data_IF_300586935918
#
_entry.id   IF_300586935918
#
_cell.length_a   1.000
_cell.length_b   1.000
_cell.length_c   1.000
_cell.angle_alpha   90.00
_cell.angle_beta   90.00
_cell.angle_gamma   90.00
#
_symmetry.space_group_name_H-M   'P 1'
#
loop_
_entity.id
_entity.type
_entity.pdbx_description
1 polymer ?
#
# COMPACT_ATOMS: atom_id res chain seq x y z
N UNK A 1 -31.31 -6.23 -27.13
CA UNK A 1 -31.44 -5.12 -25.67
C UNK A 1 -30.73 -6.37 -24.40
N UNK A 2 -29.34 -5.64 -24.14
CA UNK A 2 -28.88 -6.49 -22.74
C UNK A 2 -29.95 -5.14 -22.03
N UNK A 3 -30.38 -6.24 -21.02
CA UNK A 3 -31.31 -5.74 -19.50
C UNK A 3 -30.14 -5.18 -18.39
N UNK A 4 -30.64 -3.96 -18.73
CA UNK A 4 -28.96 -3.31 -17.66
C UNK A 4 -30.07 -3.39 -16.30
N UNK A 5 -29.38 -4.56 -15.39
CA UNK A 5 -30.03 -5.27 -14.35
C UNK A 5 -29.59 -4.08 -13.12
N UNK A 6 -29.17 -3.19 -12.71
CA UNK A 6 -29.07 -2.67 -11.95
C UNK A 6 -28.36 -3.29 -10.90
N UNK A 7 -27.06 -3.10 -10.32
CA UNK A 7 -26.21 -3.72 -9.48
C UNK A 7 -25.86 -2.69 -8.27
N UNK A 8 -25.59 -3.23 -7.03
CA UNK A 8 -25.29 -2.78 -6.14
C UNK A 8 -24.19 -2.92 -5.58
N UNK A 9 -23.18 -2.03 -4.09
CA UNK A 9 -21.97 -2.67 -3.89
C UNK A 9 -21.89 -1.61 -2.64
N UNK A 10 -20.81 -2.03 -1.58
CA UNK A 10 -20.88 -1.76 -0.22
C UNK A 10 -19.59 -0.91 -0.49
N UNK A 11 -18.90 -0.51 -0.36
CA UNK A 11 -17.71 0.52 0.33
C UNK A 11 -17.00 0.08 1.83
N UNK A 12 -16.56 -0.59 2.14
CA UNK A 12 -16.08 -1.32 3.12
C UNK A 12 -14.46 -1.53 3.68
N UNK A 13 -13.38 -0.48 3.59
CA UNK A 13 -12.13 -0.95 3.59
C UNK A 13 -11.47 -2.00 4.28
N UNK A 14 -10.98 -2.62 4.54
CA UNK A 14 -10.28 -4.01 5.06
C UNK A 14 -10.25 -3.80 6.87
N UNK A 15 -9.55 -2.58 6.67
CA UNK A 15 -9.23 -2.25 8.24
C UNK A 15 -10.45 -2.08 9.22
N UNK A 16 -11.53 -1.70 8.85
CA UNK A 16 -12.36 -1.91 9.12
C UNK A 16 -13.43 -2.61 9.57
N UNK A 17 -12.85 -4.35 8.95
CA UNK A 17 -13.12 -5.27 9.59
C UNK A 17 -13.25 -5.68 10.83
N UNK A 18 -14.30 -6.41 11.57
CA UNK A 18 -14.02 -6.51 12.93
C UNK A 18 -13.13 -7.74 13.06
N UNK A 19 -12.32 -7.40 13.81
CA UNK A 19 -10.82 -8.67 14.02
C UNK A 19 -10.45 -8.54 15.87
N UNK A 20 -10.16 -9.30 16.28
CA UNK A 20 -9.72 -9.48 18.12
C UNK A 20 -8.32 -8.53 17.31
N UNK A 21 -8.06 -8.56 16.52
CA UNK A 21 -6.21 -8.19 16.33
C UNK A 21 -6.10 -6.81 16.36
N UNK A 22 -7.01 -6.10 16.48
CA UNK A 22 -6.63 -4.29 16.54
C UNK A 22 -7.22 -3.59 15.07
N UNK A 23 -6.81 -4.33 14.09
CA UNK A 23 -7.06 -3.91 12.58
C UNK A 23 -8.13 -5.31 11.93
N UNK A 24 -9.08 -4.79 11.30
CA UNK A 24 -9.23 -6.13 9.85
C UNK A 24 -8.42 -6.17 9.22
N UNK A 25 -8.95 -7.74 9.72
CA UNK A 25 -7.75 -8.48 7.99
C UNK A 25 -8.37 -9.28 7.09
N UNK A 26 -7.39 -9.77 6.51
CA UNK A 26 -7.75 -10.85 5.38
C UNK A 26 -8.31 -12.02 5.41
N UNK A 27 -8.70 -12.44 7.22
CA UNK A 27 -9.34 -13.63 7.66
C UNK A 27 -10.47 -13.80 8.03
N UNK A 28 -10.98 -15.07 8.99
CA UNK A 28 -12.89 -15.58 8.56
C UNK A 28 -13.51 -13.82 9.09
N UNK A 29 -13.24 -12.81 9.50
CA UNK A 29 -14.38 -11.58 9.22
C UNK A 29 -14.26 -11.36 7.89
N UNK A 30 -13.50 -11.44 7.09
CA UNK A 30 -13.25 -10.64 5.43
C UNK A 30 -14.39 -11.88 4.72
N UNK A 31 -14.00 -12.75 4.96
CA UNK A 31 -15.29 -14.27 4.44
C UNK A 31 -16.44 -14.22 4.88
N UNK A 32 -16.80 -13.65 5.86
CA UNK A 32 -18.32 -13.50 6.07
C UNK A 32 -18.74 -12.27 5.79
N UNK A 33 -17.68 -11.17 5.61
CA UNK A 33 -18.08 -10.58 5.22
C UNK A 33 -18.53 -10.80 3.34
N UNK A 34 -18.37 -11.58 2.49
CA UNK A 34 -18.55 -11.75 1.27
C UNK A 34 -19.85 -12.57 1.28
N UNK A 35 -20.41 -13.29 2.47
CA UNK A 35 -21.13 -13.90 2.78
C UNK A 35 -22.22 -13.22 2.84
N UNK A 36 -22.06 -12.37 3.66
CA UNK A 36 -23.08 -11.10 3.79
C UNK A 36 -23.66 -10.05 2.36
N UNK A 37 -22.78 -10.00 1.36
CA UNK A 37 -22.19 -9.36 0.60
C UNK A 37 -23.65 -10.25 -0.89
N UNK A 38 -23.50 -11.59 -0.36
CA UNK A 38 -24.04 -12.40 -1.41
C UNK A 38 -25.56 -12.37 -0.81
N UNK A 39 -25.28 -12.71 0.46
CA UNK A 39 -27.13 -12.84 1.36
C UNK A 39 -27.65 -11.72 0.87
N UNK A 40 -26.52 -10.45 0.85
CA UNK A 40 -27.71 -8.95 0.08
C UNK A 40 -27.74 -8.78 -1.12
N UNK A 41 -27.51 -9.65 -1.73
CA UNK A 41 -27.53 -9.41 -3.18
C UNK A 41 -26.46 -8.22 -3.45
N UNK A 42 -25.74 -8.17 -2.85
CA UNK A 42 -24.27 -6.96 -3.50
C UNK A 42 -23.85 -7.85 -4.78
N UNK A 43 -23.02 -6.95 -5.21
CA UNK A 43 -22.06 -7.75 -6.77
C UNK A 43 -20.90 -6.73 -6.22
N UNK A 44 -20.50 -5.98 -5.70
CA UNK A 44 -19.93 -4.93 -5.85
C UNK A 44 -18.98 -4.70 -3.99
N UNK A 45 -17.84 -5.58 -4.07
CA UNK A 45 -16.93 -5.03 -2.81
C UNK A 45 -15.89 -3.70 -2.96
N UNK A 46 -16.37 -2.51 -2.58
CA UNK A 46 -15.49 -1.57 -2.73
C UNK A 46 -14.39 -1.46 -1.54
N UNK A 47 -13.21 -1.16 -1.99
CA UNK A 47 -12.37 -1.23 -1.04
C UNK A 47 -11.28 0.11 -0.84
N UNK A 48 -10.79 0.72 -0.31
CA UNK A 48 -9.79 1.85 -0.23
C UNK A 48 -8.72 1.37 -1.20
N UNK A 49 -7.33 1.91 -1.19
CA UNK A 49 -5.66 1.25 -1.24
C UNK A 49 -5.56 0.67 -0.56
N UNK A 50 -4.94 -0.45 -0.78
CA UNK A 50 -4.47 -1.96 -0.18
C UNK A 50 -3.28 -1.48 0.41
N UNK A 51 -2.27 -0.62 -0.23
CA UNK A 51 -0.92 -0.48 0.17
C UNK A 51 -0.43 0.22 1.70
N UNK A 52 0.45 -0.49 1.80
CA UNK A 52 1.25 0.06 3.10
C UNK A 52 0.89 1.37 3.53
N UNK A 53 0.45 1.65 4.81
CA UNK A 53 0.74 3.60 5.14
C UNK A 53 1.75 3.74 6.00
N UNK A 54 1.95 5.34 5.34
CA UNK A 54 2.80 6.10 6.35
C UNK A 54 2.38 6.74 7.51
N UNK A 55 3.23 7.47 8.40
CA UNK A 55 2.53 8.46 9.18
C UNK A 55 1.84 9.16 8.32
N UNK A 56 0.59 8.97 9.72
CA UNK A 56 -0.78 9.55 9.38
C UNK A 56 -2.05 9.01 8.73
N UNK A 57 -1.17 7.36 9.10
CA UNK A 57 -2.25 6.49 8.27
C UNK A 57 -3.14 6.19 7.51
N UNK A 58 -3.21 7.26 5.97
CA UNK A 58 -4.18 7.63 5.15
C UNK A 58 -3.47 6.75 3.81
N UNK A 59 -4.33 6.00 3.88
CA UNK A 59 -4.38 5.04 2.06
C UNK A 59 -4.08 5.48 1.23
N UNK A 60 -4.25 6.76 1.03
CA UNK A 60 -3.49 7.82 0.02
C UNK A 60 -2.33 7.86 -0.12
N UNK A 61 -1.18 7.81 1.12
CA UNK A 61 -0.11 8.09 1.26
C UNK A 61 0.90 7.10 2.03
N UNK A 62 1.01 6.46 0.94
CA UNK A 62 1.91 4.82 1.04
C UNK A 62 3.42 5.31 0.39
N UNK A 63 4.66 4.20 1.15
CA UNK A 63 5.78 4.84 1.02
C UNK A 63 6.10 3.65 -0.55
N UNK A 64 5.00 3.06 -0.72
CA UNK A 64 5.37 2.40 -2.33
C UNK A 64 3.63 2.10 -2.95
N UNK A 65 3.57 2.34 -4.44
CA UNK A 65 2.74 2.37 -5.41
C UNK A 65 2.06 1.19 -5.68
N UNK A 66 3.04 0.10 -5.09
CA UNK A 66 2.56 -1.34 -5.27
C UNK A 66 2.67 -1.99 -3.65
N UNK A 67 3.64 -1.59 -2.85
CA UNK A 67 3.68 -2.89 -1.91
C UNK A 67 2.34 -2.68 -0.89
N UNK A 68 2.01 -3.80 -0.74
CA UNK A 68 0.84 -4.45 0.03
C UNK A 68 1.17 -4.28 1.63
N UNK A 69 0.13 -3.28 2.66
CA UNK A 69 -0.41 -3.38 3.92
C UNK A 69 0.06 -4.73 4.68
N UNK A 70 1.25 -5.03 5.23
CA UNK A 70 1.30 -5.82 6.28
C UNK A 70 0.24 -6.10 7.22
N UNK A 71 -0.40 -4.83 7.48
CA UNK A 71 -1.14 -4.86 8.97
C UNK A 71 -2.35 -6.31 8.45
N UNK A 72 -2.31 -5.95 7.32
CA UNK A 72 -3.75 -6.84 6.86
C UNK A 72 -3.85 -8.28 6.81
N UNK A 73 -2.51 -8.71 7.08
CA UNK A 73 -1.65 -10.17 6.96
C UNK A 73 -2.83 -10.92 8.62
N UNK A 74 -3.66 -11.85 8.31
CA UNK A 74 -3.94 -12.25 9.44
C UNK A 74 -3.60 -13.51 9.93
N UNK A 75 -3.73 -12.83 11.25
CA UNK A 75 -2.77 -13.24 12.45
C UNK A 75 -3.21 -15.25 12.55
N UNK A 76 -4.42 -15.33 13.08
CA UNK A 76 -5.22 -16.94 12.95
C UNK A 76 -4.58 -17.46 12.13
N UNK A 77 -5.01 -17.20 10.87
CA UNK A 77 -3.99 -17.90 9.37
C UNK A 77 -2.54 -18.37 9.82
N UNK A 78 -1.38 -17.22 10.37
CA UNK A 78 -0.52 -17.91 10.67
C UNK A 78 -0.46 -18.75 11.88
N UNK A 79 -1.36 -18.82 12.82
CA UNK A 79 -1.13 -19.72 13.75
C UNK A 79 -1.94 -20.95 13.24
N UNK A 80 -2.63 -21.13 12.11
CA UNK A 80 -3.29 -22.47 11.62
C UNK A 80 -1.92 -22.86 10.92
N UNK A 81 -1.12 -22.25 10.43
CA UNK A 81 -0.01 -22.50 9.54
C UNK A 81 1.15 -23.09 10.21
N UNK A 82 1.03 -22.97 11.85
CA UNK A 82 2.24 -23.22 12.61
C UNK A 82 3.10 -22.04 12.60
N UNK A 83 2.94 -20.65 12.23
CA UNK A 83 4.06 -19.98 12.00
C UNK A 83 3.96 -19.25 13.68
N UNK A 84 2.72 -18.81 13.84
CA UNK A 84 2.87 -18.17 15.63
C UNK A 84 2.44 -19.70 16.36
N UNK A 85 2.12 -18.98 17.60
CA UNK A 85 1.79 -19.88 18.41
C UNK A 85 0.65 -18.56 19.07
N UNK A 86 -0.68 -18.70 19.20
CA UNK A 86 -2.05 -18.11 19.55
C UNK A 86 -1.57 -17.12 21.22
N UNK A 87 -0.74 -17.83 22.07
CA UNK A 87 0.26 -16.91 23.13
C UNK A 87 0.60 -15.98 22.79
N UNK A 88 1.51 -15.98 21.53
CA UNK A 88 1.81 -15.33 21.22
C UNK A 88 2.11 -13.84 20.78
N UNK A 89 0.72 -14.03 20.83
CA UNK A 89 -0.72 -12.86 20.31
C UNK A 89 -1.00 -12.01 21.22
N UNK A 90 -0.18 -11.08 21.69
CA UNK A 90 -0.70 -9.88 22.18
C UNK A 90 -1.63 -9.31 21.88
N UNK A 91 -2.89 -9.39 22.65
CA UNK A 91 -3.96 -8.65 21.87
C UNK A 91 -4.39 -7.31 22.93
N UNK A 92 -3.62 -7.60 24.12
CA UNK A 92 -4.12 -6.07 25.57
C UNK A 92 -3.73 -4.83 24.77
N UNK A 93 -2.35 -4.61 24.13
CA UNK A 93 -1.55 -4.36 23.47
C UNK A 93 -2.49 -3.39 22.26
N UNK A 94 -3.48 -4.08 21.82
CA UNK A 94 -3.98 -3.57 20.42
C UNK A 94 -5.78 -3.76 20.28
N UNK A 95 -6.12 -4.22 21.61
CA UNK A 95 -7.41 -3.67 22.04
C UNK A 95 -7.77 -2.54 22.92
N UNK A 96 -8.65 -1.60 22.17
CA UNK A 96 -9.05 -0.77 22.77
C UNK A 96 -10.36 -0.50 22.95
N UNK A 97 -10.80 0.12 24.08
CA UNK A 97 -12.52 -0.01 24.28
C UNK A 97 -13.19 0.96 23.43
N UNK A 98 -12.75 1.42 22.73
CA UNK A 98 -13.30 2.34 21.05
C UNK A 98 -12.92 1.20 20.15
N UNK A 99 -14.05 1.19 19.24
CA UNK A 99 -13.92 0.86 18.11
C UNK A 99 -13.28 0.84 16.62
N UNK A 100 -12.03 1.07 17.27
CA UNK A 100 -11.39 2.19 16.45
C UNK A 100 -10.09 1.51 16.24
N UNK A 101 -8.97 1.96 15.28
CA UNK A 101 -7.81 1.19 15.06
C UNK A 101 -6.94 2.02 15.25
N UNK A 102 -5.98 1.41 16.58
CA UNK A 102 -4.82 2.54 17.01
C UNK A 102 -3.68 1.84 16.26
N UNK A 103 -3.29 2.79 15.15
CA UNK A 103 -2.51 2.40 14.67
C UNK A 103 -1.13 3.05 15.25
N UNK A 104 -0.57 3.78 16.30
CA UNK A 104 0.46 3.68 16.71
C UNK A 104 0.93 2.29 17.67
N UNK A 105 -0.32 1.49 17.87
CA UNK A 105 -0.05 0.77 18.60
C UNK A 105 0.12 -0.61 17.63
N UNK A 106 -0.28 -0.83 16.77
CA UNK A 106 -0.23 -1.51 15.50
C UNK A 106 1.10 -1.50 15.19
N UNK A 107 1.80 -0.18 14.71
CA UNK A 107 3.05 0.06 14.31
C UNK A 107 4.05 -0.65 15.67
N UNK A 108 4.18 -0.85 16.65
CA UNK A 108 5.48 -0.74 17.63
C UNK A 108 4.82 -2.61 17.68
N UNK A 109 3.37 -3.49 17.87
CA UNK A 109 3.00 -4.55 18.03
C UNK A 109 3.04 -5.41 17.33
N UNK A 110 2.63 -5.10 15.94
CA UNK A 110 2.30 -6.11 15.04
C UNK A 110 3.55 -6.24 14.16
N UNK A 111 4.56 -5.18 13.46
CA UNK A 111 5.95 -5.92 12.80
C UNK A 111 6.74 -6.97 13.89
N UNK A 112 6.86 -6.86 15.55
CA UNK A 112 7.34 -7.77 15.73
C UNK A 112 6.43 -9.45 16.27
N UNK A 113 5.60 -9.33 15.95
CA UNK A 113 5.02 -10.71 15.53
C UNK A 113 5.23 -11.33 14.12
N UNK A 114 4.94 -10.30 13.33
CA UNK A 114 5.24 -10.54 12.15
C UNK A 114 6.45 -11.65 11.68
N UNK A 115 7.57 -10.59 12.32
CA UNK A 115 9.22 -11.24 12.24
C UNK A 115 8.80 -12.26 12.99
N UNK A 116 8.54 -12.92 13.84
CA UNK A 116 8.47 -14.34 14.76
C UNK A 116 7.60 -15.32 13.97
N UNK A 117 7.05 -14.92 13.26
CA UNK A 117 6.09 -15.87 12.10
C UNK A 117 7.01 -16.09 11.21
N UNK A 118 7.69 -15.23 10.69
CA UNK A 118 8.92 -15.07 9.51
C UNK A 118 10.24 -16.18 10.24
N UNK A 119 10.44 -16.06 11.02
CA UNK A 119 11.87 -16.91 11.79
C UNK A 119 10.99 -18.49 11.27
N UNK A 120 10.08 -18.74 11.78
CA UNK A 120 9.28 -20.02 11.76
C UNK A 120 9.40 -20.47 10.24
N UNK A 121 9.01 -19.27 8.82
CA UNK A 121 8.92 -19.30 8.08
C UNK A 121 9.44 -20.24 7.32
N UNK A 122 9.85 -21.49 6.48
CA UNK A 122 10.73 -22.45 5.73
C UNK A 122 10.86 -21.27 4.29
N UNK A 123 12.14 -20.54 4.42
CA UNK A 123 12.47 -19.72 3.29
C UNK A 123 12.94 -20.65 2.12
N UNK A 124 13.04 -21.86 2.38
CA UNK A 124 13.33 -23.12 1.11
C UNK A 124 11.93 -23.57 0.27
N UNK A 125 11.25 -22.76 0.81
CA UNK A 125 9.40 -23.01 0.67
C UNK A 125 9.61 -22.86 -1.74
N UNK A 126 9.40 -23.64 -1.92
CA UNK A 126 9.52 -23.67 -3.84
C UNK A 126 8.50 -22.66 -4.26
N UNK A 127 7.17 -21.86 -3.38
CA UNK A 127 6.60 -21.26 -4.02
C UNK A 127 7.41 -19.32 -3.50
N UNK A 128 7.63 -19.16 -2.94
CA UNK A 128 8.68 -18.11 -1.74
C UNK A 128 9.39 -18.33 -2.46
N UNK A 129 10.56 -19.37 -3.29
CA UNK A 129 11.62 -18.76 -4.03
C UNK A 129 10.89 -18.89 -5.53
N UNK A 130 10.32 -18.87 -6.01
CA UNK A 130 9.03 -18.51 -7.34
C UNK A 130 9.13 -17.26 -7.14
N UNK A 131 8.48 -16.80 -5.78
CA UNK A 131 7.93 -15.40 -5.68
C UNK A 131 8.78 -14.34 -5.84
N UNK A 132 10.20 -14.60 -5.08
CA UNK A 132 11.67 -14.22 -5.05
C UNK A 132 11.75 -13.93 -6.24
N UNK A 133 11.92 -14.82 -7.44
CA UNK A 133 12.79 -14.78 -8.68
C UNK A 133 11.77 -14.04 -9.37
N UNK A 134 10.19 -13.52 -9.34
CA UNK A 134 9.67 -13.00 -10.09
C UNK A 134 10.29 -11.42 -9.80
N UNK A 135 10.90 -10.97 -8.64
CA UNK A 135 11.23 -9.70 -8.39
C UNK A 135 10.11 -8.14 -8.16
N UNK A 136 9.01 -9.20 -8.05
CA UNK A 136 7.78 -7.98 -8.29
C UNK A 136 7.73 -6.87 -7.29
N UNK A 137 7.98 -7.22 -5.97
CA UNK A 137 7.92 -6.66 -5.01
C UNK A 137 9.60 -6.38 -4.29
N UNK A 138 10.71 -6.40 -4.96
CA UNK A 138 11.94 -5.89 -5.05
C UNK A 138 11.96 -4.68 -4.00
N UNK A 139 11.41 -3.51 -5.08
CA UNK A 139 11.95 -2.37 -4.79
C UNK A 139 11.05 -1.50 -3.90
N UNK A 140 9.65 -2.18 -3.18
CA UNK A 140 9.71 -2.08 -2.04
C UNK A 140 10.10 -2.63 -0.74
N UNK A 141 10.70 -4.11 -0.91
CA UNK A 141 11.11 -4.69 -0.17
C UNK A 141 12.74 -3.94 0.55
N UNK A 142 13.18 -3.59 -0.33
CA UNK A 142 14.64 -2.90 -0.26
C UNK A 142 13.98 -1.36 0.06
N UNK A 143 13.45 -0.78 -0.18
CA UNK A 143 13.10 0.52 0.36
C UNK A 143 12.31 0.69 1.66
N UNK A 144 11.83 -0.20 1.91
CA UNK A 144 11.27 -0.77 3.41
C UNK A 144 12.39 -1.11 4.49
N UNK A 145 13.24 -2.02 3.90
CA UNK A 145 14.52 -2.63 4.44
C UNK A 145 15.23 -1.18 5.30
N UNK A 146 15.38 0.08 3.77
CA UNK A 146 16.08 1.14 4.47
C UNK A 146 15.55 1.48 4.96
N UNK A 147 14.46 1.71 5.29
CA UNK A 147 13.81 2.94 6.08
C UNK A 147 13.67 2.46 7.68
N UNK A 148 13.38 1.02 7.78
CA UNK A 148 14.10 0.39 8.84
C UNK A 148 15.17 0.79 9.81
N UNK A 149 16.01 0.30 8.82
CA UNK A 149 17.75 0.67 9.27
C UNK A 149 18.13 2.02 9.67
N UNK A 150 17.25 3.15 8.88
CA UNK A 150 16.71 4.13 9.08
C UNK A 150 15.86 5.46 10.54
N UNK A 151 15.31 4.29 10.92
CA UNK A 151 14.01 4.38 12.08
C UNK A 151 12.94 5.25 11.53
N UNK A 152 13.15 4.65 10.24
CA UNK A 152 11.85 5.06 9.20
C UNK A 152 11.48 6.28 8.82
N UNK A 153 12.69 7.36 9.58
CA UNK A 153 12.86 8.42 8.62
C UNK A 153 12.32 8.47 7.22
N UNK A 154 12.28 10.11 6.49
CA UNK A 154 11.93 9.86 4.52
C UNK A 154 13.48 9.98 4.52
N UNK A 155 13.35 9.72 3.22
CA UNK A 155 14.79 9.20 2.14
C UNK A 155 15.44 10.35 2.51
N UNK A 156 14.71 11.91 1.89
CA UNK A 156 15.21 12.94 2.25
C UNK A 156 15.72 13.70 3.33
N UNK A 157 15.60 12.92 4.55
CA UNK A 157 16.47 13.24 5.71
C UNK A 157 17.56 12.42 5.71
N UNK A 158 18.37 11.03 4.85
CA UNK A 158 19.12 10.35 5.38
C UNK A 158 20.09 11.19 4.99
N UNK A 159 21.13 10.97 6.04
CA UNK A 159 22.79 11.49 5.27
C UNK A 159 24.08 10.90 5.15
N UNK A 160 23.34 9.90 4.70
CA UNK A 160 24.82 9.14 4.66
C UNK A 160 24.27 8.38 3.01
N UNK A 161 25.00 7.33 2.49
CA UNK A 161 25.22 7.33 0.87
C UNK A 161 23.88 6.71 0.17
N UNK A 162 23.10 6.17 1.32
CA UNK A 162 21.41 6.17 0.88
C UNK A 162 20.89 7.14 0.76
N UNK A 163 21.20 7.94 1.25
CA UNK A 163 20.30 9.30 0.45
C UNK A 163 19.71 9.31 -0.87
N UNK A 164 21.04 8.88 -1.73
CA UNK A 164 20.36 9.36 -2.93
C UNK A 164 20.57 7.18 -3.57
N UNK A 165 19.64 7.08 -4.75
CA UNK A 165 19.78 5.66 -5.14
C UNK A 165 20.87 5.35 -5.81
N UNK A 166 21.35 3.95 -5.19
CA UNK A 166 22.37 3.90 -6.33
C UNK A 166 22.39 1.92 -6.35
N UNK A 167 22.39 0.98 -7.33
CA UNK A 167 22.73 -0.14 -7.48
C UNK A 167 23.70 -0.79 -6.58
N UNK A 168 24.57 0.16 -6.58
CA UNK A 168 25.64 -0.56 -5.37
C UNK A 168 25.31 -0.57 -4.14
N UNK A 169 24.99 0.47 -3.54
CA UNK A 169 24.24 0.80 -2.22
C UNK A 169 23.18 -0.20 -1.84
N UNK A 170 21.99 -1.11 -3.11
CA UNK A 170 21.41 -1.39 -3.28
C UNK A 170 22.01 -2.71 -2.73
N UNK A 171 22.74 -3.21 -3.65
CA UNK A 171 23.38 -4.67 -3.46
C UNK A 171 24.23 -4.90 -2.01
N UNK A 172 24.98 -3.77 -1.50
CA UNK A 172 25.52 -3.96 -0.21
C UNK A 172 24.38 -3.75 0.87
N UNK A 173 23.54 -3.46 0.59
CA UNK A 173 22.57 -3.19 2.14
C UNK A 173 21.72 -4.01 2.45
N UNK A 174 21.22 -4.71 0.64
CA UNK A 174 20.91 -6.26 0.95
C UNK A 174 21.92 -7.14 1.33
N UNK A 175 22.56 -7.34 0.56
CA UNK A 175 23.52 -8.27 1.64
C UNK A 175 23.90 -8.40 2.72
N UNK A 176 23.91 -6.48 3.62
CA UNK A 176 24.06 -6.62 4.79
C UNK A 176 22.98 -6.93 5.67
N UNK A 177 21.75 -7.02 4.80
CA UNK A 177 20.48 -7.05 5.64
C UNK A 177 19.51 -7.65 5.20
N UNK A 178 19.94 -9.01 4.73
CA UNK A 178 19.57 -9.93 3.94
C UNK A 178 18.27 -10.64 4.64
N UNK A 179 18.05 -11.32 6.05
CA UNK A 179 17.01 -11.47 6.30
C UNK A 179 15.68 -10.28 6.63
N UNK A 180 16.00 -9.21 6.89
CA UNK A 180 15.30 -8.34 6.98
C UNK A 180 14.81 -7.38 5.61
N UNK A 181 15.29 -7.63 4.32
CA UNK A 181 14.84 -7.87 3.06
C UNK A 181 14.35 -9.11 2.78
N UNK A 182 14.24 -10.07 2.67
CA UNK A 182 13.39 -11.26 3.17
C UNK A 182 12.36 -11.18 3.48
N UNK A 183 12.40 -10.83 4.77
CA UNK A 183 11.22 -10.63 5.70
C UNK A 183 10.36 -9.68 4.80
N UNK A 184 10.81 -8.40 4.50
CA UNK A 184 9.36 -7.32 3.73
C UNK A 184 9.23 -8.09 2.31
N UNK A 185 10.17 -8.90 1.27
CA UNK A 185 9.79 -10.01 0.52
C UNK A 185 8.74 -10.85 1.52
N UNK A 186 8.86 -11.37 2.14
CA UNK A 186 8.13 -12.17 2.41
C UNK A 186 6.42 -12.08 3.56
N UNK A 187 6.10 -10.69 3.47
CA UNK A 187 5.12 -10.02 4.03
C UNK A 187 4.17 -9.94 2.71
N UNK A 188 4.44 -9.64 1.41
CA UNK A 188 3.84 -9.59 0.27
C UNK A 188 3.39 -10.57 -0.49
N UNK A 189 4.38 -11.35 -0.14
CA UNK A 189 3.82 -12.69 -0.09
C UNK A 189 2.77 -13.54 0.20
N UNK A 190 2.97 -13.54 1.57
CA UNK A 190 1.70 -13.77 2.47
C UNK A 190 0.60 -12.96 2.16
N UNK A 191 0.67 -11.74 2.38
CA UNK A 191 -0.45 -11.08 2.10
C UNK A 191 -1.00 -11.65 0.84
N UNK A 192 -0.46 -11.99 -0.27
CA UNK A 192 -0.94 -12.36 -1.42
C UNK A 192 -1.42 -13.32 -1.58
N UNK A 193 -0.74 -14.65 -1.09
CA UNK A 193 -1.76 -16.12 -0.57
C UNK A 193 -3.16 -15.46 0.30
N UNK A 194 -2.69 -15.30 1.19
CA UNK A 194 -4.45 -14.75 1.65
C UNK A 194 -5.36 -13.77 0.83
N UNK A 195 -5.11 -12.74 0.47
CA UNK A 195 -5.58 -11.79 -0.83
C UNK A 195 -6.23 -12.88 -1.80
N UNK A 196 -5.72 -13.72 -2.33
CA UNK A 196 -5.89 -14.72 -3.45
C UNK A 196 -6.73 -15.29 -3.26
N UNK A 197 -6.71 -16.16 -1.99
CA UNK A 197 -8.05 -17.16 -1.46
C UNK A 197 -9.67 -16.18 -1.01
N UNK A 198 -9.07 -15.47 -0.53
CA UNK A 198 -10.60 -14.26 0.32
C UNK A 198 -11.21 -13.48 -1.40
N UNK A 199 -10.36 -13.24 -2.75
CA UNK A 199 -10.67 -12.57 -4.28
C UNK A 199 -10.99 -13.72 -4.61
N UNK A 200 -10.61 -15.15 -4.94
CA UNK A 200 -11.15 -16.01 -5.62
C UNK A 200 -12.58 -16.64 -4.68
N UNK A 201 -12.64 -16.33 -3.66
CA UNK A 201 -13.70 -16.90 -2.78
C UNK A 201 -14.84 -15.72 -3.09
N UNK A 202 -14.69 -14.84 -3.71
CA UNK A 202 -15.29 -13.37 -3.96
C UNK A 202 -16.08 -13.90 -5.07
N UNK A 203 -15.01 -14.00 -5.98
CA UNK A 203 -15.28 -13.72 -7.09
C UNK A 203 -16.30 -15.46 -7.68
N UNK A 204 -16.51 -16.12 -6.72
CA UNK A 204 -16.91 -17.17 -6.94
C UNK A 204 -18.31 -17.16 -6.30
N UNK A 205 -18.58 -16.49 -5.48
CA UNK A 205 -19.79 -15.61 -4.76
C UNK A 205 -20.63 -14.62 -5.67
N UNK A 206 -19.97 -14.15 -6.91
CA UNK A 206 -20.37 -13.60 -7.72
C UNK A 206 -20.15 -11.70 -7.33
N UNK A 207 -19.14 -11.75 -6.34
CA UNK A 207 -18.90 -10.49 -5.83
C UNK A 207 -17.32 -9.99 -6.78
N UNK A 208 -17.61 -8.62 -7.09
CA UNK A 208 -16.35 -8.10 -7.69
C UNK A 208 -15.47 -7.46 -6.69
N UNK A 209 -14.35 -7.16 -6.55
CA UNK A 209 -13.26 -6.53 -5.91
C UNK A 209 -13.19 -5.23 -6.52
N UNK A 210 -13.67 -3.80 -6.00
CA UNK A 210 -13.41 -2.58 -6.55
C UNK A 210 -12.44 -1.96 -5.87
N UNK A 211 -11.34 -2.10 -6.14
CA UNK A 211 -9.71 -0.86 -5.67
C UNK A 211 -9.94 0.24 -6.21
N UNK A 212 -9.14 0.83 -5.62
CA UNK A 212 -8.61 2.10 -5.59
C UNK A 212 -7.61 2.81 -5.79
N UNK A 213 -7.15 3.61 -6.86
CA UNK A 213 -5.78 3.96 -7.01
C UNK A 213 -5.52 5.57 -6.80
N UNK A 214 -4.77 6.12 -6.27
CA UNK A 214 -4.44 7.20 -5.96
C UNK A 214 -3.99 7.84 -6.83
N UNK A 215 -4.31 9.04 -7.67
CA UNK A 215 -3.62 9.69 -8.78
C UNK A 215 -1.78 9.73 -8.53
N UNK A 216 -1.77 10.34 -7.73
CA UNK A 216 -0.44 11.26 -7.12
C UNK A 216 0.05 9.78 -6.23
N UNK A 217 1.62 9.62 -5.65
CA UNK A 217 2.43 8.80 -4.67
C UNK A 217 2.85 9.59 -4.10
N UNK A 218 2.69 9.13 -2.67
CA UNK A 218 4.12 10.13 -1.60
C UNK A 218 4.94 10.81 -1.92
N UNK A 219 5.91 11.62 -1.22
CA UNK A 219 6.96 12.03 -1.89
C UNK A 219 8.15 11.09 -1.08
N UNK A 220 7.96 10.50 0.12
CA UNK A 220 8.77 9.63 1.05
C UNK A 220 8.07 8.03 0.02
N UNK A 221 8.76 7.87 -0.70
CA UNK A 221 8.17 6.95 -1.87
C UNK A 221 9.13 5.97 -2.58
N UNK A 222 9.14 4.75 -2.78
CA UNK A 222 9.75 4.04 -3.75
C UNK A 222 10.19 4.39 -5.08
N UNK A 223 8.94 5.08 -5.35
CA UNK A 223 9.05 5.74 -6.49
C UNK A 223 9.72 7.07 -6.94
N UNK A 224 9.84 8.12 -5.86
CA UNK A 224 10.35 9.37 -5.72
C UNK A 224 11.97 9.26 -5.40
N UNK A 225 12.43 8.41 -4.36
CA UNK A 225 13.48 7.50 -4.30
C UNK A 225 13.87 7.35 -5.69
N UNK A 226 13.80 6.05 -6.23
CA UNK A 226 14.39 5.25 -7.12
C UNK A 226 14.00 5.65 -8.65
N UNK A 227 13.13 6.48 -8.72
CA UNK A 227 13.01 6.62 -9.98
C UNK A 227 12.45 8.68 -10.05
N UNK A 228 13.32 8.78 -9.70
CA UNK A 228 13.01 10.49 -9.64
C UNK A 228 12.63 11.01 -11.44
N UNK A 229 13.07 10.35 -12.11
CA UNK A 229 12.87 11.11 -13.37
C UNK A 229 11.34 11.06 -13.83
N UNK A 230 10.67 10.14 -12.81
CA UNK A 230 8.97 10.36 -13.09
C UNK A 230 7.84 11.47 -13.07
N UNK A 231 8.93 12.72 -11.84
CA UNK A 231 8.48 13.85 -11.15
C UNK A 231 8.86 14.55 -11.50
N UNK A 232 8.60 16.09 -11.40
CA UNK A 232 9.42 17.05 -11.26
C UNK A 232 10.32 17.80 -10.29
N UNK A 233 11.36 16.93 -10.57
CA UNK A 233 12.25 17.70 -9.35
C UNK A 233 13.70 18.30 -9.99
N UNK A 234 13.83 18.84 -8.45
CA UNK A 234 15.07 20.01 -8.59
C UNK A 234 16.45 18.60 -8.53
N UNK A 235 17.42 19.41 -9.10
CA UNK A 235 18.97 18.57 -8.90
C UNK A 235 19.12 17.78 -7.11
N UNK A 236 18.54 18.40 -6.25
CA UNK A 236 18.71 17.79 -5.38
C UNK A 236 17.54 16.81 -4.83
N UNK A 237 16.56 16.33 -5.63
CA UNK A 237 15.66 15.73 -5.71
C UNK A 237 14.46 16.01 -4.84
N UNK A 238 14.17 17.50 -4.92
CA UNK A 238 13.26 18.12 -3.87
C UNK A 238 12.22 18.08 -5.07
N UNK A 239 10.57 18.03 -4.43
CA UNK A 239 9.71 18.50 -5.48
C UNK A 239 10.04 20.22 -6.01
N UNK A 240 9.95 20.27 -7.08
CA UNK A 240 9.77 21.52 -7.56
C UNK A 240 8.45 22.35 -7.61
N UNK A 241 7.31 21.54 -7.90
CA UNK A 241 5.99 22.10 -7.45
C UNK A 241 5.28 20.82 -6.56
N UNK A 242 3.97 21.05 -6.07
CA UNK A 242 3.02 19.75 -5.22
C UNK A 242 2.54 20.12 -5.27
N UNK A 243 1.49 18.60 -5.30
CA UNK A 243 -0.16 18.54 -5.42
C UNK A 243 -0.78 19.14 -4.65
N UNK A 244 -2.15 19.57 -5.17
CA UNK A 244 -2.87 20.57 -4.09
C UNK A 244 -4.30 20.77 -4.83
N UNK A 245 -5.14 20.78 -4.53
CA UNK A 245 -6.32 21.84 -5.07
C UNK A 245 -6.69 23.15 -4.97
N UNK A 246 -6.95 24.49 -5.90
CA UNK A 246 -6.84 25.64 -5.46
C UNK A 246 -8.35 26.03 -4.43
N UNK A 247 -8.33 27.34 -3.90
CA UNK A 247 -9.23 27.64 -3.43
C UNK A 247 -10.71 27.68 -4.16
N UNK A 248 -12.04 27.25 -3.77
CA UNK A 248 -13.27 27.26 -4.39
C UNK A 248 -14.50 27.65 -2.99
N UNK A 249 -15.62 27.57 -3.82
CA UNK A 249 -17.01 28.00 -3.01
C UNK A 249 -16.85 26.55 -1.41
N UNK A 250 -16.29 26.00 -1.48
CA UNK A 250 -16.02 25.63 -0.25
C UNK A 250 -15.35 25.31 1.01
N UNK A 251 -13.97 25.57 -0.44
CA UNK A 251 -12.76 26.22 0.86
C UNK A 251 -12.09 27.11 0.24
N UNK A 252 -11.76 28.07 1.15
CA UNK A 252 -11.26 29.64 1.10
C UNK A 252 -9.51 29.31 0.89
N UNK A 253 -8.99 28.10 1.34
CA UNK A 253 -7.64 28.29 1.43
C UNK A 253 -6.95 26.98 0.30
N UNK A 254 -8.41 26.51 -0.32
CA UNK A 254 -7.76 25.18 -1.09
C UNK A 254 -7.26 23.80 -0.34
N UNK A 255 -6.05 23.32 -0.64
CA UNK A 255 -6.06 21.82 0.05
C UNK A 255 -4.54 21.68 -0.65
N UNK A 256 -3.94 21.63 0.14
CA UNK A 256 -2.51 21.68 0.04
C UNK A 256 -2.25 19.88 0.20
N UNK A 257 -1.69 19.25 -0.65
CA UNK A 257 -1.71 17.85 -0.54
C UNK A 257 -0.14 17.37 -0.40
N UNK A 258 1.20 18.11 -0.74
CA UNK A 258 2.61 17.87 -0.85
C UNK A 258 2.56 16.72 -1.71
N UNK A 259 1.74 15.93 -2.45
CA UNK A 259 2.66 15.24 -3.48
C UNK A 259 3.32 15.35 -4.47
N UNK A 260 4.33 14.72 -4.62
CA UNK A 260 5.13 15.50 -5.97
C UNK A 260 4.18 15.55 -6.88
N UNK A 261 4.39 16.38 -8.15
CA UNK A 261 3.88 16.45 -9.38
C UNK A 261 4.52 15.35 -10.36
N UNK A 262 3.67 14.71 -11.33
CA UNK A 262 4.87 13.97 -12.46
C UNK A 262 5.18 14.83 -13.82
N UNK A 263 6.45 14.40 -13.89
CA UNK A 263 6.74 14.79 -15.50
C UNK A 263 6.37 14.29 -16.15
N UNK A 264 5.01 14.55 -16.92
CA UNK A 264 3.81 14.43 -18.11
C UNK A 264 4.62 14.17 -19.19
N UNK A 265 5.70 15.36 -19.43
CA UNK A 265 6.61 14.76 -20.90
C UNK A 265 7.48 13.48 -20.76
N UNK A 266 8.04 13.39 -19.65
CA UNK A 266 9.14 11.77 -19.33
C UNK A 266 7.48 10.69 -19.71
N UNK A 267 6.68 10.87 -19.09
CA UNK A 267 5.09 9.90 -19.26
C UNK A 267 5.16 9.67 -20.65
N UNK A 268 5.27 11.07 -21.38
CA UNK A 268 4.74 10.49 -22.69
C UNK A 268 5.99 10.16 -23.60
N UNK A 269 7.09 10.88 -23.31
CA UNK A 269 8.29 10.67 -24.07
C UNK A 269 8.33 8.91 -23.83
N UNK A 270 8.09 8.13 -22.33
CA UNK A 270 8.42 6.95 -22.45
C UNK A 270 7.32 5.90 -23.08
N UNK A 271 6.12 6.13 -23.38
CA UNK A 271 4.56 5.74 -23.82
C UNK A 271 4.16 5.51 -22.38
N UNK A 272 3.57 6.44 -21.81
CA UNK A 272 2.95 6.41 -20.31
C UNK A 272 3.52 4.61 -19.47
N UNK A 273 4.40 4.08 -20.11
CA UNK A 273 5.02 2.96 -19.72
C UNK A 273 5.06 2.74 -17.98
N UNK A 274 5.11 3.63 -17.08
CA UNK A 274 4.72 3.50 -15.58
C UNK A 274 3.15 3.32 -15.34
N UNK A 275 3.09 4.35 -15.89
CA UNK A 275 1.04 4.59 -15.80
C UNK A 275 0.41 3.06 -15.72
N UNK A 276 0.62 2.66 -17.09
CA UNK A 276 0.09 1.31 -17.96
C UNK A 276 0.74 0.06 -17.34
N UNK A 277 1.61 0.06 -16.61
CA UNK A 277 1.86 -1.08 -15.91
C UNK A 277 1.57 -1.03 -14.31
N UNK A 278 1.31 0.33 -14.03
CA UNK A 278 0.71 0.59 -12.35
C UNK A 278 -0.92 0.18 -12.28
N UNK A 279 -1.31 0.29 -13.61
CA UNK A 279 -2.82 0.32 -13.73
C UNK A 279 -3.03 -1.52 -14.40
N UNK A 280 -1.96 -1.68 -14.94
CA UNK A 280 -2.19 -3.16 -14.72
C UNK A 280 -1.74 -4.49 -13.78
N UNK A 281 -0.61 -3.59 -13.08
CA UNK A 281 -0.53 -4.39 -11.41
C UNK A 281 -1.66 -4.87 -11.02
N UNK A 282 -2.51 -3.37 -10.80
CA UNK A 282 -3.58 -3.06 -9.81
C UNK A 282 -4.97 -3.87 -10.41
N UNK A 283 -5.35 -4.07 -11.62
CA UNK A 283 -6.07 -5.09 -12.24
C UNK A 283 -5.56 -6.21 -11.91
N UNK A 284 -4.28 -7.02 -11.48
CA UNK A 284 -4.26 -8.24 -11.40
C UNK A 284 -4.72 -8.43 -9.48
N UNK A 285 -4.49 -7.49 -9.10
CA UNK A 285 -5.69 -7.65 -7.26
C UNK A 285 -7.01 -7.24 -7.58
N UNK A 286 -7.22 -6.33 -8.60
CA UNK A 286 -8.61 -6.03 -8.42
C UNK A 286 -9.62 -6.14 -9.71
N UNK A 287 -10.67 -6.62 -9.75
CA UNK A 287 -11.66 -6.77 -10.87
C UNK A 287 -12.23 -5.34 -11.58
N UNK A 288 -12.46 -4.01 -10.66
CA UNK A 288 -12.58 -3.42 -11.21
C UNK A 288 -11.48 -2.10 -10.12
N UNK A 289 -11.07 -1.14 -11.37
CA UNK A 289 -10.26 0.23 -10.36
C UNK A 289 -10.88 1.07 -10.67
N UNK A 290 -10.97 2.23 -9.14
CA UNK A 290 -11.17 3.62 -9.23
C UNK A 290 -9.64 4.44 -9.37
N UNK A 291 -10.02 5.45 -9.92
CA UNK A 291 -8.47 6.34 -10.14
C UNK A 291 -8.83 7.51 -9.95
N UNK A 292 -8.58 7.81 -8.04
CA UNK A 292 -8.64 8.78 -7.90
C UNK A 292 -8.02 10.49 -8.04
N UNK A 293 -9.22 11.52 -8.04
CA UNK A 293 -9.02 12.65 -8.71
C UNK A 293 -8.52 12.89 -9.72
N UNK A 294 -9.47 11.70 -10.62
CA UNK A 294 -9.31 11.81 -12.66
C UNK A 294 -9.12 12.85 -12.92
N UNK A 295 -9.63 13.83 -12.94
CA UNK A 295 -9.52 15.62 -13.53
C UNK A 295 -8.08 15.62 -13.34
N UNK A 296 -7.25 15.12 -12.85
CA UNK A 296 -5.93 15.82 -13.00
C UNK A 296 -5.17 14.84 -13.85
N UNK A 297 -5.30 14.13 -14.74
CA UNK A 297 -5.04 13.39 -15.80
C UNK A 297 -5.38 14.46 -17.58
N UNK A 298 -6.38 15.37 -17.51
CA UNK A 298 -6.97 16.32 -18.17
C UNK A 298 -6.03 17.64 -17.90
N UNK A 299 -6.33 18.20 -16.41
CA UNK A 299 -5.06 19.41 -15.71
C UNK A 299 -5.32 19.31 -14.41
N UNK A 300 -4.01 19.77 -14.00
CA UNK A 300 -3.53 19.48 -12.36
C UNK A 300 -3.31 20.72 -11.75
N UNK A 301 -3.61 20.85 -10.54
CA UNK A 301 -2.84 22.07 -10.24
C UNK A 301 -1.28 21.98 -9.28
N UNK A 302 -0.85 22.74 -9.43
CA UNK A 302 0.75 23.01 -8.91
C UNK A 302 0.78 24.08 -8.13
N UNK A 303 0.95 23.85 -7.03
CA UNK A 303 1.35 24.77 -6.24
C UNK A 303 3.03 24.96 -5.60
N UNK A 304 4.00 26.06 -5.69
CA UNK A 304 5.12 25.93 -5.38
C UNK A 304 5.90 25.42 -3.96
N UNK A 305 7.00 24.43 -4.31
CA UNK A 305 7.31 23.87 -3.07
C UNK A 305 7.64 24.82 -2.19
N UNK A 306 7.34 24.80 -0.55
CA UNK A 306 7.07 25.23 0.52
C UNK A 306 6.01 26.29 0.86
N UNK A 307 5.36 26.25 0.10
CA UNK A 307 4.10 26.88 0.09
C UNK A 307 3.48 26.64 1.53
N UNK A 308 2.66 27.03 2.45
CA UNK A 308 1.86 26.62 3.61
C UNK A 308 0.58 26.09 3.20
N UNK A 309 0.32 26.93 1.93
CA UNK A 309 -1.18 26.52 1.43
C UNK A 309 -1.45 26.68 0.44
N UNK A 310 -2.63 26.20 -0.65
CA UNK A 310 -2.74 26.06 -1.96
C UNK A 310 -3.32 27.46 -2.44
N UNK A 311 -3.37 28.86 -1.68
CA UNK A 311 -3.73 30.48 -2.09
C UNK A 311 -2.34 30.63 -3.48
N UNK A 312 -2.35 30.53 -4.46
CA UNK A 312 -1.78 31.29 -5.84
C UNK A 312 -2.19 32.51 -6.12
#
# INVERSE_FOLDING_TARGET
MKQNNPYFGILLPIFSLPSPHGIGTLGKSAFRFVDFLKRSGARIWQMLPLNVTSYGDSPYQSPSSKGLNYYFIDLDTLVEEGLLLKEEIDDSLLYHEERRVNYQMLFYARLPILKKAFSRFNKNDPSFIKFLEKKEYHDFAFYMLLKEIHNYQPFSSWKDADKNYSLEGENESISKHYDLYLFYIWTQFEFLKQYKALKKYANENGIKIMGDMPIYVAYDSVESYKYPELFLFDREHKPTFVAGVPPDAFSESGQLWGNPIYNWDYQKKTGYRWFNKRISDNLQIFDLLRIDHFRGFSAFYEIPFGREDAKI
#
